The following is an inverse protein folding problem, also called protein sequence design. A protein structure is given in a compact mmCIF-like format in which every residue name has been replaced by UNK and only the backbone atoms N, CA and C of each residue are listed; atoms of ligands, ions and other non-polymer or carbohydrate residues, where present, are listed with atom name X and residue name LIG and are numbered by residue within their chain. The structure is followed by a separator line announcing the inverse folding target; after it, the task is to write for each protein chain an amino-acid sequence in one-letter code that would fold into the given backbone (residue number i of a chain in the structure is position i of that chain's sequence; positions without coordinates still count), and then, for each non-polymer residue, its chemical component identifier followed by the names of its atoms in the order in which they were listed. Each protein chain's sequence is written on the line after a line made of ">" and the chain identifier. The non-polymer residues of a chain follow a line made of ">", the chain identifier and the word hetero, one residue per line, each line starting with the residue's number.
data_IF_661906131620
#
_entry.id   IF_661906131620
#
_cell.length_a   1.000
_cell.length_b   1.000
_cell.length_c   1.000
_cell.angle_alpha   90.00
_cell.angle_beta   90.00
_cell.angle_gamma   90.00
#
_symmetry.space_group_name_H-M   'P 1'
#
loop_
_entity.id
_entity.type
_entity.pdbx_description
1 polymer ?
#
# COMPACT_ATOMS: atom_id res chain seq x y z
N UNK A 1 12.28 -2.13 0.55
CA UNK A 1 12.00 -3.03 1.19
C UNK A 1 11.60 -2.67 2.83
N UNK A 2 10.43 -3.26 3.41
CA UNK A 2 10.14 -2.37 4.51
C UNK A 2 9.96 -3.78 5.72
N UNK A 3 10.20 -3.84 6.73
CA UNK A 3 10.22 -5.21 7.81
C UNK A 3 9.16 -3.84 8.89
N UNK A 4 7.93 -4.48 8.88
CA UNK A 4 6.99 -3.68 10.05
C UNK A 4 5.74 -4.41 10.38
N UNK A 5 5.38 -4.33 11.33
CA UNK A 5 4.56 -5.67 11.79
C UNK A 5 2.61 -5.05 10.82
N UNK A 6 1.73 -5.99 10.09
CA UNK A 6 0.66 -5.65 9.44
C UNK A 6 0.06 -6.67 10.43
N UNK A 7 -1.83 -6.50 10.49
CA UNK A 7 -2.52 -7.17 10.60
C UNK A 7 -3.47 -7.02 9.24
N UNK A 8 -2.51 -8.50 8.03
CA UNK A 8 -2.96 -8.63 6.70
C UNK A 8 -4.82 -8.50 6.31
N UNK A 9 -5.93 -9.42 7.49
CA UNK A 9 -7.10 -8.93 7.28
C UNK A 9 -7.31 -7.10 7.30
N UNK A 10 -6.90 -6.73 7.87
CA UNK A 10 -7.15 -5.32 8.37
C UNK A 10 -7.09 -4.53 7.24
N UNK A 11 -5.57 -4.71 6.55
CA UNK A 11 -5.04 -3.91 5.61
C UNK A 11 -5.69 -4.45 4.15
N UNK A 12 -6.44 -5.40 3.98
CA UNK A 12 -6.82 -5.83 2.59
C UNK A 12 -8.15 -5.74 2.61
N UNK A 13 -8.84 -5.88 3.95
CA UNK A 13 -10.53 -5.04 4.19
C UNK A 13 -10.06 -3.29 3.32
N UNK A 14 -9.19 -3.12 3.90
CA UNK A 14 -9.21 -1.14 3.46
C UNK A 14 -8.67 -1.05 1.87
N UNK A 15 -7.83 -1.95 1.57
CA UNK A 15 -7.11 -1.56 0.22
C UNK A 15 -7.04 -2.30 -0.90
N UNK A 16 -8.09 -3.27 -0.39
CA UNK A 16 -8.72 -4.49 -1.36
C UNK A 16 -7.89 -5.51 -1.50
N UNK A 17 -6.26 -5.31 -1.33
CA UNK A 17 -5.40 -6.15 -1.34
C UNK A 17 -3.89 -5.51 -0.26
N UNK A 18 -3.83 -7.08 0.69
CA UNK A 18 -2.72 -6.49 1.88
C UNK A 18 -1.18 -6.23 1.04
N UNK A 19 -0.38 -5.15 1.83
CA UNK A 19 0.95 -4.47 0.80
C UNK A 19 1.78 -6.06 1.13
N UNK A 20 2.68 -6.11 0.17
CA UNK A 20 3.93 -7.13 -0.02
C UNK A 20 4.68 -6.85 0.82
N UNK A 21 4.72 -6.63 2.34
CA UNK A 21 5.89 -6.68 3.52
C UNK A 21 6.77 -7.69 4.06
N UNK A 22 7.50 -7.51 4.59
CA UNK A 22 7.97 -8.42 5.11
C UNK A 22 7.52 -8.40 7.11
N UNK A 23 6.70 -9.10 6.89
CA UNK A 23 5.75 -8.88 8.26
C UNK A 23 6.63 -10.03 9.64
N UNK A 24 6.60 -8.91 10.46
CA UNK A 24 7.09 -9.77 11.84
C UNK A 24 6.31 -8.59 12.94
N UNK A 25 6.22 -10.04 13.79
CA UNK A 25 5.51 -9.51 15.07
C UNK A 25 6.37 -9.78 16.62
N UNK A 26 6.98 -10.48 16.60
CA UNK A 26 8.32 -11.00 17.18
C UNK A 26 9.81 -10.68 16.79
N UNK A 27 10.48 -10.45 17.94
CA UNK A 27 12.48 -10.38 17.66
C UNK A 27 12.69 -11.56 16.72
N UNK A 28 12.16 -12.36 17.46
CA UNK A 28 13.08 -13.75 16.17
C UNK A 28 12.28 -13.52 14.20
N UNK A 29 10.91 -13.10 14.55
CA UNK A 29 10.52 -12.96 13.32
C UNK A 29 11.35 -11.69 12.45
N UNK A 30 11.49 -10.40 13.17
CA UNK A 30 12.20 -9.43 12.56
C UNK A 30 13.71 -9.87 12.82
N UNK A 31 14.73 -10.77 13.57
CA UNK A 31 15.76 -11.31 12.84
C UNK A 31 15.40 -11.78 11.84
N UNK A 32 14.69 -13.12 11.46
CA UNK A 32 14.24 -14.00 10.24
C UNK A 32 14.00 -12.87 9.30
N UNK A 33 13.38 -11.65 9.16
CA UNK A 33 13.45 -11.05 8.01
C UNK A 33 14.70 -10.12 7.31
N UNK A 34 15.36 -9.29 8.53
CA UNK A 34 16.49 -8.85 8.59
C UNK A 34 17.70 -10.02 7.51
N UNK A 35 17.51 -11.22 8.37
CA UNK A 35 18.58 -12.47 7.81
C UNK A 35 18.21 -12.26 6.27
N UNK A 36 16.92 -12.37 5.62
CA UNK A 36 16.31 -12.62 4.82
C UNK A 36 16.74 -11.27 3.48
N UNK A 37 16.44 -9.97 4.05
CA UNK A 37 17.11 -8.65 3.63
C UNK A 37 18.80 -9.06 3.29
N UNK A 38 19.34 -9.46 4.29
CA UNK A 38 20.96 -9.53 3.72
C UNK A 38 21.16 -10.81 2.97
N UNK A 39 20.71 -11.80 2.60
CA UNK A 39 20.54 -12.52 1.90
C UNK A 39 20.04 -12.43 0.72
N UNK A 40 19.47 -11.67 0.55
CA UNK A 40 18.83 -10.87 -1.27
C UNK A 40 18.79 -9.81 -1.05
N UNK A 41 20.55 -8.95 -1.02
CA UNK A 41 20.43 -7.39 -1.41
C UNK A 41 20.50 -6.99 -2.29
N UNK A 42 19.95 -7.69 -3.75
CA UNK A 42 19.44 -6.78 -4.73
C UNK A 42 17.80 -7.43 -5.17
N UNK A 43 17.15 -7.66 -4.39
CA UNK A 43 15.90 -8.31 -4.36
C UNK A 43 15.69 -8.78 -5.75
N UNK A 44 16.06 -9.79 -5.63
CA UNK A 44 16.06 -10.96 -6.94
C UNK A 44 14.78 -11.70 -6.52
N UNK A 45 14.44 -11.64 -5.37
CA UNK A 45 13.09 -12.67 -4.88
C UNK A 45 11.71 -11.40 -4.77
N UNK A 46 12.13 -9.94 -5.82
CA UNK A 46 11.12 -8.98 -5.98
C UNK A 46 10.32 -8.08 -5.25
N UNK A 47 10.35 -8.56 -3.44
CA UNK A 47 9.30 -8.01 -2.66
C UNK A 47 9.65 -6.75 -2.32
N UNK A 48 10.64 -6.05 -2.45
CA UNK A 48 10.92 -4.61 -2.57
C UNK A 48 10.22 -3.85 -3.81
N UNK A 49 10.40 -4.58 -5.24
CA UNK A 49 9.71 -3.85 -6.38
C UNK A 49 8.02 -4.27 -6.30
N UNK A 50 7.58 -5.20 -5.76
CA UNK A 50 6.37 -5.22 -6.03
C UNK A 50 5.76 -4.69 -4.57
N UNK A 51 5.78 -4.19 -3.21
CA UNK A 51 5.93 -3.28 -2.68
C UNK A 51 6.33 -1.73 -2.52
N UNK A 52 6.93 -1.63 -3.82
CA UNK A 52 6.75 -0.60 -4.39
C UNK A 52 5.44 0.21 -5.63
N UNK A 53 5.51 -1.40 -6.45
CA UNK A 53 4.52 -0.90 -7.31
C UNK A 53 2.92 -1.23 -6.72
N UNK A 54 2.60 -1.72 -5.69
CA UNK A 54 1.59 -1.99 -4.63
C UNK A 54 1.41 -0.72 -3.59
N UNK A 55 2.06 0.46 -3.61
CA UNK A 55 1.99 1.71 -3.00
C UNK A 55 1.44 2.17 -4.18
N UNK A 56 2.12 2.19 -5.44
CA UNK A 56 1.61 2.87 -6.17
C UNK A 56 0.60 2.96 -6.56
N UNK A 57 -0.67 2.31 -6.68
CA UNK A 57 -1.34 1.40 -6.92
C UNK A 57 -2.24 1.61 -6.14
N UNK A 58 -2.33 1.51 -4.75
CA UNK A 58 -3.37 1.39 -3.56
C UNK A 58 -2.98 2.31 -2.71
N UNK A 59 -2.16 3.04 -2.31
CA UNK A 59 -1.48 4.23 -1.67
C UNK A 59 -1.45 5.02 -2.26
N UNK A 60 -1.13 5.68 -3.27
CA UNK A 60 -0.99 6.68 -3.68
C UNK A 60 -1.85 7.53 -3.72
N UNK A 61 -1.63 8.61 -2.96
CA UNK A 61 -2.66 9.75 -2.95
C UNK A 61 -3.21 10.25 -4.47
N UNK A 62 -2.11 10.24 -5.32
CA UNK A 62 -3.27 10.05 -6.73
C UNK A 62 -3.96 9.79 -6.76
N UNK A 63 -3.93 8.25 -6.50
CA UNK A 63 -4.97 7.66 -6.92
C UNK A 63 -6.33 7.32 -5.99
N UNK A 64 -5.78 8.16 -4.99
CA UNK A 64 -6.94 8.36 -3.69
C UNK A 64 -7.54 9.71 -4.42
N UNK A 65 -6.96 10.23 -4.68
CA UNK A 65 -7.53 11.74 -5.21
C UNK A 65 -8.28 11.91 -6.17
N UNK A 66 -8.32 10.81 -6.73
CA UNK A 66 -8.71 10.55 -8.71
C UNK A 66 -10.09 10.01 -8.25
N UNK A 67 -9.99 8.64 -7.25
CA UNK A 67 -11.17 7.79 -6.47
C UNK A 67 -12.29 8.69 -5.72
N UNK A 68 -11.60 9.86 -4.73
CA UNK A 68 -13.06 11.00 -4.54
C UNK A 68 -13.42 12.01 -5.29
N UNK A 69 -12.28 12.36 -6.61
CA UNK A 69 -12.61 12.91 -7.71
C UNK A 69 -14.42 12.34 -8.00
N UNK A 70 -14.28 10.96 -8.91
CA UNK A 70 -15.07 10.51 -9.52
C UNK A 70 -16.27 10.24 -8.48
N UNK A 71 -16.04 10.19 -7.68
CA UNK A 71 -17.07 9.89 -6.17
C UNK A 71 -18.32 11.10 -6.12
N UNK A 72 -17.36 12.11 -5.73
CA UNK A 72 -18.02 13.27 -5.78
C UNK A 72 -18.28 13.76 -6.97
N UNK A 73 -17.85 14.03 -7.85
CA UNK A 73 -18.31 14.43 -9.91
C UNK A 73 -19.67 13.22 -9.69
N UNK A 74 -20.13 12.12 -9.32
CA UNK A 74 -21.21 11.41 -9.44
C UNK A 74 -22.24 11.99 -9.17
N UNK A 75 -21.70 12.55 -7.70
CA UNK A 75 -22.62 12.88 -6.44
C UNK A 75 -23.62 14.03 -7.05
N UNK A 76 -22.33 15.09 -7.25
CA UNK A 76 -22.57 16.67 -7.89
C UNK A 76 -23.44 16.62 -9.06
N UNK A 77 -23.18 15.65 -9.61
CA UNK A 77 -23.61 15.50 -11.49
C UNK A 77 -23.62 16.87 -12.20
N UNK A 78 -22.10 16.44 -12.84
CA UNK A 78 -21.08 17.26 -13.34
C UNK A 78 -21.43 18.83 -13.21
N UNK A 79 -21.64 19.52 -11.72
CA UNK A 79 -21.68 20.92 -11.45
C UNK A 79 -20.48 21.33 -11.15
N UNK A 80 -19.79 22.40 -12.12
CA UNK A 80 -18.33 22.46 -11.81
C UNK A 80 -18.29 22.49 -10.27
N UNK A 81 -16.64 22.53 -9.71
CA UNK A 81 -16.74 22.53 -8.17
C UNK A 81 -16.73 24.10 -7.63
N UNK A 82 -16.64 24.71 -7.95
CA UNK A 82 -17.41 26.33 -8.02
C UNK A 82 -18.34 26.63 -7.48
N UNK A 83 -19.42 25.68 -7.47
CA UNK A 83 -20.51 25.90 -7.00
C UNK A 83 -21.03 25.40 -5.80
N UNK A 84 -19.84 24.85 -4.95
CA UNK A 84 -20.70 24.31 -3.98
C UNK A 84 -19.19 24.26 -3.11
N UNK A 85 -18.30 25.46 -3.30
CA UNK A 85 -17.90 26.20 -1.99
C UNK A 85 -18.21 27.24 -1.83
#
# INVERSE_FOLDING_TARGET
>A
RVISYIDEPVLESFFGKAPPIMNAGSVDELYAQMRRVLEDVNDELGIGAAGQSWVRRYHSSDAIVQIQISAFSEVLGDKPWEDVA
#
